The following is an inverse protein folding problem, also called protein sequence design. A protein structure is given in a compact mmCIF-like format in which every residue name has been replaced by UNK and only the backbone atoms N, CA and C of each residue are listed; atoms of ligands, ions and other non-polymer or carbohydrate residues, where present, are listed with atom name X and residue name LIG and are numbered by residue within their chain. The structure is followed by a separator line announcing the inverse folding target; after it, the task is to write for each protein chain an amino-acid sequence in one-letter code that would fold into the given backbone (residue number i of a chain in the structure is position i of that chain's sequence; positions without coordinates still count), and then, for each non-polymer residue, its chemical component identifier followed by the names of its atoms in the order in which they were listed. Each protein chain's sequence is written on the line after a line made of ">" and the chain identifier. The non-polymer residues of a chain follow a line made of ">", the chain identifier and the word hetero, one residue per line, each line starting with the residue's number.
data_IF_766277080175
#
_entry.id   IF_766277080175
#
_cell.length_a   1.000
_cell.length_b   1.000
_cell.length_c   1.000
_cell.angle_alpha   90.00
_cell.angle_beta   90.00
_cell.angle_gamma   90.00
#
_symmetry.space_group_name_H-M   'P 1'
#
loop_
_entity.id
_entity.type
_entity.pdbx_description
1 polymer ?
#
# COMPACT_ATOMS: atom_id res chain seq x y z
N UNK A 1 1.43 -44.27 10.65
CA UNK A 1 1.80 -43.44 9.30
C UNK A 1 1.27 -42.09 9.14
N UNK A 2 0.72 -41.72 10.22
CA UNK A 2 0.18 -40.52 9.82
C UNK A 2 1.06 -39.48 10.08
N UNK A 3 2.19 -39.52 10.94
CA UNK A 3 3.10 -38.92 11.26
C UNK A 3 3.88 -37.99 10.04
N UNK A 4 4.61 -39.67 9.15
CA UNK A 4 5.23 -39.13 8.12
C UNK A 4 4.89 -38.04 7.45
N UNK A 5 3.73 -38.15 6.88
CA UNK A 5 2.90 -36.88 6.05
C UNK A 5 2.60 -35.70 6.90
N UNK A 6 3.07 -35.30 8.22
CA UNK A 6 2.92 -33.82 8.70
C UNK A 6 4.57 -33.56 8.81
N UNK A 7 5.45 -34.35 9.24
CA UNK A 7 6.42 -33.58 8.92
C UNK A 7 7.06 -33.39 7.40
N UNK A 8 6.71 -34.14 6.53
CA UNK A 8 6.71 -33.70 4.92
C UNK A 8 6.78 -32.70 4.67
N UNK A 9 5.31 -32.11 5.10
CA UNK A 9 4.44 -30.94 4.60
C UNK A 9 5.50 -29.35 5.70
N UNK A 10 5.44 -29.55 6.65
CA UNK A 10 6.07 -28.86 7.69
C UNK A 10 7.67 -28.64 7.21
N UNK A 11 8.57 -29.55 6.56
CA UNK A 11 9.27 -29.33 6.08
C UNK A 11 9.77 -28.62 4.85
N UNK A 12 8.36 -28.93 4.15
CA UNK A 12 8.37 -28.07 2.62
C UNK A 12 8.05 -26.54 2.94
N UNK A 13 7.37 -26.23 4.29
CA UNK A 13 7.31 -24.54 4.57
C UNK A 13 8.14 -23.92 5.15
N UNK A 14 9.01 -24.77 5.75
CA UNK A 14 10.07 -24.46 6.27
C UNK A 14 11.67 -24.01 5.05
N UNK A 15 11.59 -25.17 3.91
CA UNK A 15 12.61 -24.77 2.95
C UNK A 15 12.00 -23.64 2.23
N UNK A 16 10.84 -23.24 1.72
CA UNK A 16 10.15 -21.94 1.88
C UNK A 16 10.67 -20.58 2.17
N UNK A 17 10.65 -21.22 3.29
CA UNK A 17 10.85 -19.81 4.18
C UNK A 17 12.37 -19.50 4.26
N UNK A 18 13.02 -20.25 4.33
CA UNK A 18 14.82 -20.22 3.89
C UNK A 18 14.93 -19.79 2.90
N UNK A 19 14.43 -20.39 1.81
CA UNK A 19 14.47 -19.57 0.27
C UNK A 19 14.40 -17.88 0.66
N UNK A 20 12.93 -17.72 1.03
CA UNK A 20 13.01 -16.65 1.11
C UNK A 20 13.48 -15.44 1.44
N UNK A 21 14.09 -16.00 2.88
CA UNK A 21 15.26 -15.36 3.76
C UNK A 21 17.08 -15.28 2.96
N UNK A 22 16.76 -16.28 2.23
CA UNK A 22 18.09 -16.59 1.54
C UNK A 22 17.81 -15.46 0.04
N UNK A 23 17.12 -15.36 -0.57
CA UNK A 23 16.80 -14.32 -1.65
C UNK A 23 17.19 -13.12 -0.86
N UNK A 24 16.17 -12.64 0.24
CA UNK A 24 16.25 -11.32 0.67
C UNK A 24 17.75 -10.98 1.16
N UNK A 25 18.62 -11.81 1.62
CA UNK A 25 19.80 -11.69 1.72
C UNK A 25 20.55 -11.41 0.67
N UNK A 26 20.32 -12.22 -0.50
CA UNK A 26 21.23 -11.75 -1.66
C UNK A 26 20.75 -10.86 -2.50
N UNK A 27 19.62 -10.22 -2.53
CA UNK A 27 19.26 -9.06 -3.23
C UNK A 27 20.40 -7.64 -2.50
N UNK A 28 20.15 -7.79 -0.66
CA UNK A 28 20.61 -6.96 -0.15
C UNK A 28 22.21 -6.64 -0.24
N UNK A 29 22.82 -8.02 -0.27
CA UNK A 29 24.56 -8.31 -1.07
C UNK A 29 24.85 -7.62 -2.23
N UNK A 30 23.94 -7.87 -3.17
CA UNK A 30 24.15 -7.54 -4.64
C UNK A 30 23.77 -6.28 -4.59
N UNK A 31 23.46 -5.62 -3.84
CA UNK A 31 23.38 -4.29 -4.01
C UNK A 31 24.28 -3.60 -3.28
N UNK A 32 24.97 -4.05 -2.36
CA UNK A 32 25.46 -3.21 -1.60
C UNK A 32 27.16 -3.39 -3.07
N UNK A 33 27.16 -4.60 -3.48
CA UNK A 33 28.24 -5.14 -4.44
C UNK A 33 28.20 -3.70 -5.34
N UNK A 34 26.89 -3.46 -5.74
CA UNK A 34 26.85 -2.58 -6.81
C UNK A 34 27.17 -1.27 -6.90
N UNK A 35 26.98 -1.24 -5.23
CA UNK A 35 27.29 0.40 -4.49
C UNK A 35 28.81 0.29 -4.60
N UNK A 36 29.52 -0.45 -4.33
CA UNK A 36 30.92 -0.60 -4.65
C UNK A 36 31.64 -0.43 -5.80
N UNK A 37 30.88 -1.23 -6.51
CA UNK A 37 31.88 -1.33 -8.13
C UNK A 37 31.54 -0.13 -8.90
N UNK A 38 30.08 0.11 -9.00
CA UNK A 38 29.77 1.35 -9.85
C UNK A 38 28.90 2.37 -8.80
N UNK A 39 29.07 3.29 -7.82
CA UNK A 39 28.42 4.52 -6.84
C UNK A 39 27.56 5.06 -8.12
N UNK A 40 28.14 5.61 -8.77
CA UNK A 40 27.38 6.84 -9.12
C UNK A 40 26.20 6.23 -10.31
N UNK A 41 26.25 5.53 -11.11
CA UNK A 41 25.27 4.47 -11.90
C UNK A 41 24.57 4.11 -10.86
N UNK A 42 24.83 3.22 -9.49
CA UNK A 42 24.19 2.35 -8.52
C UNK A 42 22.93 3.87 -8.15
N UNK A 43 23.59 5.01 -7.46
CA UNK A 43 23.26 6.38 -7.16
C UNK A 43 21.76 6.94 -7.97
N UNK A 44 22.54 7.42 -9.50
CA UNK A 44 21.79 8.07 -10.59
C UNK A 44 20.30 6.70 -10.84
N UNK A 45 20.51 5.04 -10.71
CA UNK A 45 19.36 4.22 -11.07
C UNK A 45 18.30 4.35 -9.77
N UNK A 46 18.73 4.71 -8.83
CA UNK A 46 18.29 4.58 -7.51
C UNK A 46 17.35 5.59 -7.42
N UNK A 47 18.18 6.89 -8.02
CA UNK A 47 17.03 8.17 -8.15
C UNK A 47 16.33 8.23 -9.24
N UNK A 48 16.26 7.22 -10.01
CA UNK A 48 15.44 7.11 -11.08
C UNK A 48 14.25 6.02 -10.57
N UNK A 49 14.43 5.61 -9.84
CA UNK A 49 13.57 4.49 -9.51
C UNK A 49 12.42 5.13 -8.18
N UNK A 50 13.28 6.22 -7.45
CA UNK A 50 12.62 6.77 -6.03
C UNK A 50 11.76 7.89 -7.18
N UNK A 51 12.41 8.38 -8.10
CA UNK A 51 11.29 9.57 -8.99
C UNK A 51 9.77 8.91 -9.38
N UNK A 52 9.96 7.36 -9.81
CA UNK A 52 8.99 7.10 -10.37
C UNK A 52 8.30 6.36 -9.64
N UNK A 53 8.64 5.83 -8.11
CA UNK A 53 7.97 5.25 -7.02
C UNK A 53 6.67 6.60 -6.73
N UNK A 54 7.77 7.88 -6.70
CA UNK A 54 6.83 9.01 -6.09
C UNK A 54 5.72 9.51 -7.02
N UNK A 55 6.59 9.62 -8.22
CA UNK A 55 5.16 9.71 -9.45
C UNK A 55 3.87 8.85 -9.44
N UNK A 56 4.44 7.51 -8.84
CA UNK A 56 3.19 6.61 -9.00
C UNK A 56 2.14 7.13 -7.76
N UNK A 57 3.31 7.62 -6.45
CA UNK A 57 2.40 7.58 -5.25
C UNK A 57 1.48 8.74 -5.46
N UNK A 58 2.13 9.36 -6.01
CA UNK A 58 0.93 10.78 -6.18
C UNK A 58 -0.06 10.99 -6.84
N UNK A 59 0.08 9.95 -7.94
CA UNK A 59 -1.02 9.27 -8.60
C UNK A 59 -1.91 8.74 -7.76
N UNK A 60 -1.69 7.95 -7.10
CA UNK A 60 -2.62 7.30 -6.67
C UNK A 60 -3.33 8.09 -4.97
N UNK A 61 -2.51 9.33 -4.66
CA UNK A 61 -2.89 10.11 -3.72
C UNK A 61 -4.12 11.11 -4.40
N UNK A 62 -3.93 11.52 -5.45
CA UNK A 62 -5.22 12.15 -6.02
C UNK A 62 -5.81 11.54 -6.33
N UNK A 63 -6.12 10.10 -6.58
CA UNK A 63 -6.99 9.18 -7.31
C UNK A 63 -7.61 9.08 -5.85
N UNK A 64 -7.26 8.93 -4.38
CA UNK A 64 -8.03 8.84 -3.52
C UNK A 64 -8.53 9.48 -2.90
N UNK A 65 -7.93 10.96 -3.40
CA UNK A 65 -8.14 12.04 -2.93
C UNK A 65 -9.86 12.44 -3.70
N UNK A 66 -9.79 12.18 -5.27
CA UNK A 66 -10.97 12.38 -5.93
C UNK A 66 -12.02 11.58 -5.51
N UNK A 67 -11.44 10.08 -4.51
CA UNK A 67 -12.54 9.00 -4.67
C UNK A 67 -13.55 9.54 -3.14
N UNK A 68 -12.15 10.45 -2.14
CA UNK A 68 -13.20 11.40 -1.30
C UNK A 68 -13.84 12.46 -1.51
N UNK A 69 -13.42 12.92 -2.38
CA UNK A 69 -14.34 14.21 -2.59
C UNK A 69 -15.77 13.79 -2.95
N UNK A 70 -15.40 12.53 -4.03
CA UNK A 70 -16.90 11.77 -4.42
C UNK A 70 -17.84 11.74 -3.55
N UNK A 71 -17.36 10.68 -2.43
CA UNK A 71 -17.71 9.86 -1.19
C UNK A 71 -18.15 11.24 -0.29
N UNK A 72 -17.81 12.27 -0.35
CA UNK A 72 -18.42 13.53 0.32
C UNK A 72 -19.66 14.21 0.12
N UNK A 73 -19.40 14.30 -1.41
CA UNK A 73 -20.01 15.00 -2.24
C UNK A 73 -21.70 14.00 -2.30
N UNK A 74 -21.59 12.68 -1.95
CA UNK A 74 -22.40 11.26 -2.05
C UNK A 74 -22.98 11.77 -0.55
N UNK A 75 -22.38 12.47 0.00
CA UNK A 75 -22.95 12.35 2.07
C UNK A 75 -24.29 12.42 1.89
N UNK A 76 -25.16 12.34 1.27
CA UNK A 76 -26.53 12.48 1.37
C UNK A 76 -27.67 11.07 0.91
N UNK A 77 -26.90 9.92 1.51
CA UNK A 77 -27.76 8.49 1.67
C UNK A 77 -29.09 8.70 1.89
N UNK A 78 -30.03 9.06 0.65
CA UNK A 78 -31.62 9.54 0.60
C UNK A 78 -32.22 8.30 1.51
N UNK A 79 -33.09 8.36 2.35
CA UNK A 79 -34.09 8.20 3.09
C UNK A 79 -34.99 6.86 2.16
N UNK A 80 -34.73 7.95 0.54
CA UNK A 80 -35.40 6.70 -0.69
C UNK A 80 -34.31 5.66 -0.70
N UNK A 81 -33.00 5.18 -0.80
CA UNK A 81 -32.42 3.90 -1.31
C UNK A 81 -32.38 3.17 0.18
N UNK A 82 -32.26 3.60 1.45
CA UNK A 82 -32.49 3.10 2.17
C UNK A 82 -34.15 2.19 2.46
N UNK A 83 -35.25 2.39 1.99
CA UNK A 83 -36.49 2.34 1.66
C UNK A 83 -36.71 1.00 0.96
N UNK A 84 -35.90 1.77 -0.57
CA UNK A 84 -36.18 0.52 -1.54
C UNK A 84 -35.06 -0.72 -1.08
N UNK A 85 -33.76 -0.27 -0.12
CA UNK A 85 -33.00 -1.71 0.35
C UNK A 85 -33.46 -2.90 1.55
N UNK A 86 -34.38 -1.85 2.04
CA UNK A 86 -35.17 -2.28 2.97
C UNK A 86 -36.19 -3.43 2.80
N UNK A 87 -36.89 -2.69 1.50
CA UNK A 87 -37.92 -3.25 1.03
C UNK A 87 -37.48 -5.01 0.30
N UNK A 88 -36.39 -4.74 -0.43
CA UNK A 88 -35.32 -5.61 -1.31
C UNK A 88 -34.93 -6.73 -0.01
N UNK A 89 -34.60 -6.54 1.58
CA UNK A 89 -34.17 -7.20 2.44
C UNK A 89 -35.55 -7.56 3.41
N UNK A 90 -36.61 -7.19 3.17
CA UNK A 90 -37.22 -7.81 3.87
C UNK A 90 -37.29 -7.24 5.88
N UNK A 91 -36.45 -5.95 5.83
CA UNK A 91 -35.81 -5.26 6.91
C UNK A 91 -36.93 -3.99 7.21
N UNK A 92 -36.11 -3.20 8.62
CA UNK A 92 -36.94 -2.25 8.74
C UNK A 92 -36.00 -1.13 8.34
N UNK A 93 -37.12 -0.46 7.45
CA UNK A 93 -35.98 1.01 6.49
C UNK A 93 -35.20 1.56 7.60
N UNK A 94 -35.34 2.09 8.82
CA UNK A 94 -34.31 2.57 9.58
C UNK A 94 -33.11 2.43 10.10
N UNK A 95 -33.42 0.98 10.21
CA UNK A 95 -32.17 0.35 10.72
C UNK A 95 -31.38 0.34 9.36
N UNK A 96 -31.87 -0.13 8.34
CA UNK A 96 -31.38 0.13 7.28
C UNK A 96 -30.01 1.16 6.97
N UNK A 97 -31.22 2.32 7.03
CA UNK A 97 -30.61 3.55 7.40
C UNK A 97 -29.11 3.76 7.36
N UNK A 98 -29.62 3.88 9.33
CA UNK A 98 -28.04 3.86 10.00
C UNK A 98 -27.17 3.01 9.84
N UNK A 99 -27.34 1.78 8.87
CA UNK A 99 -26.32 0.99 8.70
C UNK A 99 -25.61 1.09 7.07
N UNK A 100 -26.27 1.97 6.45
CA UNK A 100 -25.58 2.18 5.37
C UNK A 100 -25.44 3.91 5.66
N UNK A 101 -25.30 4.39 6.75
CA UNK A 101 -24.93 5.90 7.29
C UNK A 101 -23.24 5.58 7.92
N UNK A 102 -23.55 4.54 8.58
CA UNK A 102 -22.38 3.86 9.42
C UNK A 102 -21.55 3.25 8.12
N UNK A 103 -21.81 2.80 7.66
CA UNK A 103 -20.69 1.86 6.38
C UNK A 103 -20.18 3.40 5.40
N UNK A 104 -20.89 4.26 5.19
CA UNK A 104 -20.53 5.58 4.17
C UNK A 104 -19.23 6.15 5.47
N UNK A 105 -19.57 6.84 6.45
CA UNK A 105 -18.87 7.01 7.04
C UNK A 105 -17.45 6.59 7.32
N UNK A 106 -17.58 4.84 7.89
CA UNK A 106 -16.36 4.34 7.82
C UNK A 106 -15.54 4.61 6.46
N UNK A 107 -16.09 4.09 5.37
CA UNK A 107 -15.34 4.28 3.67
C UNK A 107 -14.74 5.34 3.49
N UNK A 108 -14.96 6.82 4.07
CA UNK A 108 -14.81 8.52 4.29
C UNK A 108 -13.43 7.97 5.25
N UNK A 109 -13.89 7.77 6.41
CA UNK A 109 -12.18 7.64 7.60
C UNK A 109 -11.47 5.84 6.56
N UNK A 110 -11.64 5.38 6.27
CA UNK A 110 -10.61 4.16 5.53
C UNK A 110 -10.07 4.75 4.73
N UNK A 111 -10.86 5.61 3.41
CA UNK A 111 -9.66 6.45 2.56
C UNK A 111 -9.38 7.25 2.84
N UNK A 112 -9.64 8.17 4.32
CA UNK A 112 -8.37 9.22 4.74
C UNK A 112 -7.31 8.34 5.30
N UNK A 113 -7.44 7.33 6.02
CA UNK A 113 -6.07 6.73 6.78
C UNK A 113 -5.26 6.52 5.96
N UNK A 114 -5.76 5.83 4.30
CA UNK A 114 -5.37 5.47 3.54
C UNK A 114 -4.90 6.88 2.68
N UNK A 115 -4.95 7.70 2.18
CA UNK A 115 -4.24 8.90 2.11
C UNK A 115 -3.20 9.21 2.83
N UNK A 116 -3.50 9.46 4.47
CA UNK A 116 -2.26 9.66 4.99
C UNK A 116 -1.32 8.59 5.84
N UNK A 117 -1.29 7.55 5.05
CA UNK A 117 -0.45 6.12 5.07
C UNK A 117 0.35 6.76 3.88
N UNK A 118 -0.15 6.78 2.77
CA UNK A 118 0.70 7.29 1.54
C UNK A 118 1.10 8.81 1.58
N UNK A 119 0.90 9.96 2.13
CA UNK A 119 1.50 11.17 2.29
C UNK A 119 2.80 11.03 3.34
N UNK A 120 3.01 9.66 4.31
CA UNK A 120 4.03 9.86 5.29
C UNK A 120 5.03 8.67 4.40
N UNK A 121 4.75 7.87 3.36
CA UNK A 121 5.47 7.03 2.42
C UNK A 121 6.16 7.94 2.16
N UNK A 122 5.63 8.71 0.75
CA UNK A 122 5.84 9.82 -0.07
C UNK A 122 6.99 10.80 0.76
N UNK A 123 6.87 11.19 1.81
CA UNK A 123 7.85 11.84 2.57
C UNK A 123 9.18 11.17 2.88
N UNK A 124 8.78 9.99 3.35
CA UNK A 124 9.97 9.22 3.50
C UNK A 124 11.05 8.88 1.77
N UNK A 125 10.20 8.76 0.61
CA UNK A 125 10.64 8.70 -0.45
C UNK A 125 10.96 10.17 -1.01
N UNK A 126 10.78 11.34 -0.69
CA UNK A 126 11.37 12.26 -0.64
C UNK A 126 12.86 12.52 -0.32
N UNK A 127 12.57 12.22 1.53
CA UNK A 127 14.19 12.42 2.40
C UNK A 127 15.15 11.24 1.55
N UNK A 128 14.61 9.71 1.10
CA UNK A 128 15.60 9.10 0.58
C UNK A 128 15.98 9.15 -0.92
N UNK A 129 15.46 10.06 -1.74
CA UNK A 129 15.81 10.25 -2.82
C UNK A 129 16.63 12.28 -2.62
N UNK A 130 16.42 12.47 -1.40
CA UNK A 130 17.70 13.45 -1.56
C UNK A 130 18.55 13.20 -0.61
N UNK A 131 18.68 12.00 0.08
CA UNK A 131 20.01 11.41 0.61
C UNK A 131 20.71 10.46 -1.10
N UNK A 132 19.81 9.73 -1.75
CA UNK A 132 20.32 9.13 -2.97
C UNK A 132 21.06 10.31 -3.95
N UNK A 133 20.86 11.65 -4.05
CA UNK A 133 21.26 12.74 -4.71
C UNK A 133 22.59 13.22 -4.29
N UNK A 134 22.07 13.74 -2.69
CA UNK A 134 23.30 13.88 -2.02
C UNK A 134 25.19 13.25 -2.32
N UNK A 135 24.41 11.46 -2.18
CA UNK A 135 25.54 10.25 -2.47
C UNK A 135 25.63 10.46 -4.06
N UNK A 136 25.21 10.83 -4.79
CA UNK A 136 25.47 10.64 -6.73
C UNK A 136 26.31 11.85 -6.55
N UNK A 137 26.26 13.26 -5.68
CA UNK A 137 27.34 14.07 -6.25
C UNK A 137 28.46 14.43 -5.18
N UNK A 138 28.64 13.27 -3.87
CA UNK A 138 29.74 13.26 -3.36
C UNK A 138 30.77 11.94 -3.43
N UNK A 139 30.35 11.17 -4.98
CA UNK A 139 30.84 10.61 -5.93
C UNK A 139 31.85 10.90 -6.92
N UNK A 140 31.82 12.10 -7.27
CA UNK A 140 32.56 12.81 -8.02
C UNK A 140 33.63 13.66 -7.25
#
# INVERSE_FOLDING_TARGET
>A
MRSLFKFKKVWIIILNISLIVFFSIFIWQSEKIQEKISPQRFWQNKIKTLNFELKKDDLKIKNLELNLEKELALSTYHEKGAKIKAQEDDQNPADVYFTMQHDHIKKIIDIKKEIDVLKIDENKIKHDLENAKTKATSAE
#
